data_IF_898316535016
#
_entry.id   IF_898316535016
#
_cell.length_a   1.000
_cell.length_b   1.000
_cell.length_c   1.000
_cell.angle_alpha   90.00
_cell.angle_beta   90.00
_cell.angle_gamma   90.00
#
_symmetry.space_group_name_H-M   'P 1'
#
loop_
_entity.id
_entity.type
_entity.pdbx_description
1 polymer ?
#
# COMPACT_ATOMS: atom_id res chain seq x y z
N UNK A 1 -4.86 15.47 -6.25
CA UNK A 1 -4.39 16.77 -5.59
C UNK A 1 -3.04 16.49 -5.39
N UNK A 2 -2.54 15.57 -4.36
CA UNK A 2 -1.43 15.05 -4.03
C UNK A 2 -0.23 15.11 -5.52
N UNK A 3 -0.49 14.85 -6.50
CA UNK A 3 0.52 15.21 -7.75
C UNK A 3 0.71 16.21 -7.78
N UNK A 4 0.15 17.40 -7.72
CA UNK A 4 -0.03 19.01 -8.22
C UNK A 4 0.70 19.64 -7.12
N UNK A 5 0.45 18.90 -5.81
CA UNK A 5 1.46 19.47 -4.53
C UNK A 5 2.86 19.18 -4.56
N UNK A 6 2.90 17.59 -4.71
CA UNK A 6 4.36 16.97 -4.57
C UNK A 6 5.82 17.25 -6.08
N UNK A 7 4.29 17.31 -7.30
CA UNK A 7 4.93 16.95 -8.76
C UNK A 7 5.98 15.69 -9.02
N UNK A 8 7.15 15.66 -9.27
CA UNK A 8 7.85 14.52 -9.91
C UNK A 8 8.41 13.63 -8.81
N UNK A 9 8.27 13.83 -7.81
CA UNK A 9 9.03 13.01 -6.55
C UNK A 9 8.22 12.15 -5.73
N UNK A 10 6.51 12.26 -6.18
CA UNK A 10 5.58 11.64 -5.99
C UNK A 10 5.18 10.59 -6.80
N UNK A 11 5.57 9.20 -7.33
CA UNK A 11 4.93 8.18 -8.11
C UNK A 11 3.43 7.54 -7.58
N UNK A 12 2.61 6.87 -8.18
CA UNK A 12 1.82 5.72 -7.78
C UNK A 12 2.22 4.85 -8.58
N UNK A 13 2.08 3.84 -7.35
CA UNK A 13 2.94 2.88 -7.07
C UNK A 13 1.91 1.37 -7.14
N UNK A 14 0.58 1.94 -7.07
CA UNK A 14 -0.52 0.81 -7.37
C UNK A 14 -1.55 1.67 -6.86
N UNK A 15 -2.84 1.57 -8.02
CA UNK A 15 -3.77 2.31 -8.27
C UNK A 15 -5.09 1.31 -7.84
N UNK A 16 -5.99 2.20 -8.39
CA UNK A 16 -8.01 0.75 -7.67
C UNK A 16 -7.38 -0.37 -8.62
N UNK A 17 -7.87 -1.48 -7.91
CA UNK A 17 -7.30 -2.87 -8.41
C UNK A 17 -8.75 -3.73 -8.62
N UNK A 18 -9.19 -4.14 -9.27
CA UNK A 18 -10.76 -4.72 -9.20
C UNK A 18 -9.92 -6.25 -8.85
N UNK A 19 -11.26 -7.52 -8.71
CA UNK A 19 -11.38 -9.03 -8.01
C UNK A 19 -10.20 -9.44 -8.42
N UNK A 20 -10.28 -9.50 -9.69
CA UNK A 20 -9.22 -10.86 -10.60
C UNK A 20 -7.92 -10.28 -10.15
N UNK A 21 -7.40 -9.06 -10.64
CA UNK A 21 -5.99 -8.56 -10.25
C UNK A 21 -5.99 -8.59 -9.19
N UNK A 22 -6.05 -9.13 -7.59
CA UNK A 22 -5.80 -8.75 -6.36
C UNK A 22 -5.70 -10.07 -6.34
N UNK A 23 -6.95 -11.27 -6.85
CA UNK A 23 -6.92 -12.62 -6.63
C UNK A 23 -5.32 -12.90 -7.09
N UNK A 24 -5.29 -12.57 -8.14
CA UNK A 24 -3.87 -13.35 -8.72
C UNK A 24 -2.74 -12.99 -8.40
N UNK A 25 -2.83 -11.81 -7.71
CA UNK A 25 -1.58 -11.39 -6.69
C UNK A 25 -1.61 -11.63 -5.26
N UNK A 26 -2.77 -12.06 -5.08
CA UNK A 26 -2.73 -13.11 -3.81
C UNK A 26 -2.11 -14.34 -3.90
N UNK A 27 -2.88 -15.10 -5.00
CA UNK A 27 -1.93 -16.24 -5.27
C UNK A 27 -0.57 -16.37 -5.47
N UNK A 28 0.22 -15.67 -6.51
CA UNK A 28 1.45 -15.45 -6.76
C UNK A 28 2.18 -15.34 -4.66
N UNK A 29 1.22 -14.67 -3.84
CA UNK A 29 2.07 -14.83 -2.58
C UNK A 29 1.36 -16.20 -1.84
N UNK A 30 0.61 -16.95 -2.51
CA UNK A 30 0.27 -18.19 -1.44
C UNK A 30 1.52 -18.87 -2.21
N UNK A 31 1.56 -19.25 -3.34
CA UNK A 31 2.85 -19.82 -4.40
C UNK A 31 3.84 -19.52 -3.22
N UNK A 32 4.27 -18.08 -3.42
CA UNK A 32 5.69 -17.55 -2.95
C UNK A 32 6.18 -18.10 -1.50
N UNK A 33 4.68 -18.68 -0.65
CA UNK A 33 4.98 -19.08 0.37
C UNK A 33 4.74 -20.40 0.77
N UNK A 34 4.64 -21.48 -0.23
CA UNK A 34 4.53 -22.44 -0.22
C UNK A 34 2.70 -22.97 0.12
N UNK A 35 2.11 -22.26 -0.31
CA UNK A 35 0.46 -22.86 -0.28
C UNK A 35 0.08 -21.58 1.47
N UNK A 36 1.09 -21.42 2.22
CA UNK A 36 0.65 -20.92 3.80
C UNK A 36 -0.03 -19.24 3.22
N UNK A 37 -1.31 -19.58 3.45
CA UNK A 37 -2.26 -18.67 3.55
C UNK A 37 -2.26 -17.12 4.38
N UNK A 38 -1.93 -18.02 5.56
CA UNK A 38 -1.44 -16.88 6.74
C UNK A 38 -0.66 -16.15 6.33
N UNK A 39 0.78 -16.26 5.96
CA UNK A 39 1.86 -15.57 5.45
C UNK A 39 1.54 -14.89 4.57
N UNK A 40 0.64 -15.60 3.62
CA UNK A 40 0.59 -14.35 2.26
C UNK A 40 -0.40 -13.17 2.75
N UNK A 41 -1.78 -13.70 3.63
CA UNK A 41 -2.62 -12.57 3.59
C UNK A 41 -1.64 -11.72 4.84
N UNK A 42 -0.70 -11.92 5.10
CA UNK A 42 0.66 -10.97 5.72
C UNK A 42 0.95 -10.22 5.14
N UNK A 43 1.33 -10.46 4.24
CA UNK A 43 1.90 -9.33 2.69
C UNK A 43 1.16 -8.99 1.83
N UNK A 44 -0.23 -9.48 1.74
CA UNK A 44 -1.47 -8.97 0.79
C UNK A 44 -2.81 -9.19 1.19
N UNK A 45 -3.51 -8.66 1.51
CA UNK A 45 -4.77 -8.93 1.59
C UNK A 45 -5.40 -9.57 0.68
N UNK A 46 -6.09 -10.71 0.78
CA UNK A 46 -6.96 -11.88 0.31
C UNK A 46 -8.05 -10.93 -0.57
N UNK A 47 -8.50 -11.67 -1.80
CA UNK A 47 -9.29 -11.07 -3.09
C UNK A 47 -10.75 -11.29 -2.36
N UNK A 48 -11.16 -9.87 -2.69
CA UNK A 48 -12.99 -9.53 -1.70
C UNK A 48 -12.26 -8.78 -0.10
N UNK A 49 -11.14 -8.38 0.15
CA UNK A 49 -10.73 -7.57 1.76
C UNK A 49 -9.40 -6.32 1.15
N UNK A 50 -9.35 -6.16 -0.26
CA UNK A 50 -8.65 -5.27 -0.46
C UNK A 50 -8.88 -3.73 -0.61
N UNK A 51 -8.17 -2.89 -0.02
CA UNK A 51 -9.40 -1.32 0.13
C UNK A 51 -9.02 -0.56 -1.29
N UNK A 52 -8.16 -1.17 -1.80
CA UNK A 52 -7.95 -0.90 -3.57
C UNK A 52 -9.15 -1.67 -4.52
N UNK A 53 -9.84 -2.00 -3.85
CA UNK A 53 -11.16 -2.53 -4.67
C UNK A 53 -12.19 -1.24 -4.48
N UNK A 54 -12.39 -0.41 -3.48
CA UNK A 54 -12.99 0.94 -3.03
C UNK A 54 -12.09 1.99 -3.51
N UNK A 55 -11.21 1.87 -4.30
CA UNK A 55 -10.59 3.23 -4.31
C UNK A 55 -9.11 3.79 -3.71
N UNK A 56 -8.96 2.98 -2.46
CA UNK A 56 -7.72 3.21 -2.52
C UNK A 56 -6.25 3.50 -2.69
N UNK A 57 -5.71 3.34 -2.33
CA UNK A 57 -4.15 3.19 -3.70
C UNK A 57 -2.69 3.56 -2.78
N UNK A 58 -1.60 3.62 -3.83
CA UNK A 58 -0.58 3.35 -3.20
C UNK A 58 0.24 4.53 -3.74
N UNK A 59 1.36 5.37 -2.86
CA UNK A 59 1.76 5.81 -3.64
C UNK A 59 3.24 5.73 -2.89
N UNK A 60 4.72 6.76 -3.94
CA UNK A 60 5.80 6.26 -3.68
C UNK A 60 6.79 7.22 -3.79
N UNK A 61 7.68 7.28 -3.61
CA UNK A 61 8.95 8.55 -3.82
C UNK A 61 9.71 8.09 -5.08
N UNK A 62 9.92 8.93 -6.25
CA UNK A 62 10.43 8.52 -7.27
C UNK A 62 11.95 8.27 -6.87
N UNK A 63 12.36 6.89 -7.78
CA UNK A 63 13.66 6.91 -7.38
C UNK A 63 13.89 6.29 -6.49
N UNK A 64 13.34 5.48 -5.51
CA UNK A 64 12.66 4.43 -4.34
C UNK A 64 12.64 2.85 -4.55
N UNK A 65 12.13 2.70 -6.03
CA UNK A 65 12.32 1.04 -6.54
C UNK A 65 11.39 0.75 -5.00
N UNK A 66 11.92 -0.61 -4.95
CA UNK A 66 11.29 -1.65 -3.84
C UNK A 66 11.32 -0.73 -2.71
N UNK A 67 12.25 -0.39 -2.43
CA UNK A 67 12.08 0.65 -0.75
C UNK A 67 10.81 1.26 -0.52
N UNK A 68 10.19 1.76 -1.48
CA UNK A 68 8.85 1.96 -1.48
C UNK A 68 7.55 1.51 -0.85
N UNK A 69 8.10 -0.03 -0.77
CA UNK A 69 7.22 -0.92 -0.09
C UNK A 69 7.73 -1.99 1.21
N UNK A 70 8.79 -0.73 1.88
CA UNK A 70 9.13 -1.07 3.28
C UNK A 70 9.17 0.25 4.03
N UNK A 71 9.51 0.15 5.16
CA UNK A 71 9.35 0.51 6.23
C UNK A 71 10.62 2.27 6.01
N UNK A 72 11.33 2.07 4.89
CA UNK A 72 12.33 3.00 4.50
C UNK A 72 11.79 4.26 3.79
N UNK A 73 10.03 4.11 3.48
CA UNK A 73 9.37 5.05 2.87
C UNK A 73 9.08 5.81 3.83
N UNK A 74 8.59 5.38 5.02
CA UNK A 74 8.91 6.64 6.21
C UNK A 74 9.63 7.81 6.31
N UNK A 75 11.36 7.50 5.73
CA UNK A 75 11.94 8.58 6.13
C UNK A 75 12.37 9.43 5.04
N UNK A 76 10.99 9.31 3.48
CA UNK A 76 11.23 9.85 2.04
C UNK A 76 10.57 11.08 2.49
N UNK A 77 11.01 11.96 1.77
CA UNK A 77 10.76 13.22 1.60
C UNK A 77 9.56 13.42 1.06
N UNK A 78 8.96 12.49 0.74
CA UNK A 78 6.97 12.38 0.28
C UNK A 78 5.93 11.82 1.23
N UNK A 79 6.81 10.74 2.36
CA UNK A 79 5.99 10.59 3.05
C UNK A 79 6.18 11.67 3.88
N UNK A 80 6.93 12.34 5.01
CA UNK A 80 6.58 13.76 5.17
C UNK A 80 5.67 14.39 5.09
N UNK A 81 5.87 14.51 3.87
CA UNK A 81 4.84 15.98 3.11
C UNK A 81 3.85 15.35 3.26
N UNK A 82 3.41 14.20 2.97
CA UNK A 82 1.80 13.29 3.13
C UNK A 82 1.31 13.40 4.68
N UNK A 83 2.32 13.20 5.70
CA UNK A 83 1.57 13.37 6.59
C UNK A 83 1.58 14.80 7.25
N UNK A 84 2.24 15.77 7.06
CA UNK A 84 2.09 17.11 7.26
C UNK A 84 0.71 17.83 6.73
N UNK A 85 0.80 17.38 5.41
CA UNK A 85 -0.82 17.27 4.61
C UNK A 85 -1.98 16.82 4.69
N UNK A 86 -2.05 15.78 5.77
CA UNK A 86 -3.19 14.86 6.47
C UNK A 86 -3.45 13.96 5.76
N UNK A 87 -2.71 13.70 4.10
CA UNK A 87 -3.35 12.86 3.53
C UNK A 87 -3.12 11.55 3.88
N UNK A 88 -1.75 10.99 4.89
CA UNK A 88 -1.54 9.53 5.18
C UNK A 88 -2.51 9.52 6.78
N UNK A 89 -3.38 8.58 6.81
CA UNK A 89 -4.30 8.09 7.74
C UNK A 89 -4.09 6.47 7.62
N UNK A 90 -2.80 6.02 8.43
CA UNK A 90 -2.71 4.52 8.12
C UNK A 90 -4.21 3.85 8.61
N UNK A 91 -4.25 3.14 7.42
CA UNK A 91 -5.64 1.46 7.25
C UNK A 91 -4.51 0.27 8.05
N UNK A 92 -3.31 0.39 8.26
CA UNK A 92 -2.76 -0.53 8.54
C UNK A 92 -1.78 -0.20 9.16
N UNK A 93 -1.93 0.65 10.68
CA UNK A 93 -0.85 0.90 11.29
C UNK A 93 -0.02 -0.57 12.19
N UNK A 94 1.00 -0.49 13.04
CA UNK A 94 2.06 -1.61 13.15
C UNK A 94 1.66 -2.76 14.06
N UNK A 95 0.38 -2.52 15.06
CA UNK A 95 -0.05 -3.12 15.71
C UNK A 95 -1.69 -3.59 15.16
N UNK A 96 -2.10 -3.50 14.15
CA UNK A 96 -3.53 -3.63 13.08
C UNK A 96 -3.94 -4.92 13.68
N UNK A 97 -5.13 -5.29 14.35
CA UNK A 97 -5.76 -6.11 13.72
C UNK A 97 -6.24 -7.40 12.88
N UNK A 98 -6.12 -6.54 11.58
CA UNK A 98 -6.49 -7.26 10.43
C UNK A 98 -5.39 -8.59 10.05
N UNK A 99 -4.26 -8.07 10.60
CA UNK A 99 -3.18 -9.42 10.48
C UNK A 99 -2.38 -8.76 9.03
N UNK A 100 -2.78 -7.74 8.37
CA UNK A 100 -1.58 -6.95 7.44
C UNK A 100 -0.49 -6.14 8.09
N UNK A 101 0.63 -6.36 7.27
CA UNK A 101 1.65 -5.95 7.89
C UNK A 101 1.61 -4.28 7.52
N UNK A 102 2.13 -2.84 8.25
CA UNK A 102 2.49 -1.92 8.36
C UNK A 102 3.27 -1.11 6.72
N UNK A 103 1.40 -0.33 6.27
CA UNK A 103 1.90 -0.13 4.89
C UNK A 103 2.11 1.56 5.22
N UNK A 104 2.77 1.97 5.13
CA UNK A 104 2.94 3.47 5.20
C UNK A 104 3.30 4.40 4.27
N UNK A 105 2.79 3.58 3.04
CA UNK A 105 2.69 4.12 1.49
C UNK A 105 0.93 4.32 1.12
N UNK A 106 0.04 3.64 2.13
CA UNK A 106 -1.40 2.97 1.55
C UNK A 106 -1.91 4.56 1.92
N UNK A 107 -2.30 5.06 0.92
CA UNK A 107 -3.72 6.46 0.59
C UNK A 107 -5.17 5.90 0.95
N UNK A 108 -5.79 6.43 2.07
CA UNK A 108 -7.23 6.00 2.31
C UNK A 108 -7.65 6.71 0.87
N UNK A 109 -8.72 6.96 0.30
CA UNK A 109 -9.62 8.04 -0.36
C UNK A 109 -10.94 8.32 0.32
N UNK A 110 -11.74 7.14 0.60
CA UNK A 110 -13.03 7.18 1.34
C UNK A 110 -12.95 6.66 2.94
N UNK A 111 -13.63 7.32 4.04
CA UNK A 111 -13.68 7.11 5.06
C UNK A 111 -15.24 6.43 5.21
#
# INVERSE_FOLDING_TARGET
KIKRILGDNVVLTSGVRGIMKQFLLFLNKAHKYNGNLSLASRSLAPPGYSFHGIGDFDVGQAGFGSANFTVRFTHSEVYKKLCELGYLKLRYPRENRLGVRFEPWHIKTIT
#
